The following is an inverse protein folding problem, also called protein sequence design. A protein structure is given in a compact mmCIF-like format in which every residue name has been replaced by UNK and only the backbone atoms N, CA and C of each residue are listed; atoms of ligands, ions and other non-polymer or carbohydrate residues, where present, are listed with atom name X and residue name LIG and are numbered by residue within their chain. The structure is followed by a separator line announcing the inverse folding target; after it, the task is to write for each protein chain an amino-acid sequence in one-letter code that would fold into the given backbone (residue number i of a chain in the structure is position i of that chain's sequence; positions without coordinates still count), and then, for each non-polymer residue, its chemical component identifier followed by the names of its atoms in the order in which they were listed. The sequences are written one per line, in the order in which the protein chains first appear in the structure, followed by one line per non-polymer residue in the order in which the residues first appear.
data_IF_280798156705
#
_entry.id   IF_280798156705
#
_cell.length_a   1.000
_cell.length_b   1.000
_cell.length_c   1.000
_cell.angle_alpha   90.00
_cell.angle_beta   90.00
_cell.angle_gamma   90.00
#
_symmetry.space_group_name_H-M   'P 1'
#
loop_
_entity.id
_entity.type
_entity.pdbx_description
1 polymer ?
#
# COMPACT_ATOMS: atom_id res chain seq x y z
N UNK A 1 52.94 70.80 6.35
CA UNK A 1 52.73 71.07 7.68
C UNK A 1 52.40 68.92 7.70
N UNK A 2 53.29 68.52 8.32
CA UNK A 2 52.59 66.92 9.34
C UNK A 2 53.75 67.06 9.80
N UNK A 3 53.55 66.52 11.31
CA UNK A 3 54.48 65.67 12.41
C UNK A 3 54.36 64.92 12.95
N UNK A 4 55.32 64.02 13.30
CA UNK A 4 55.47 62.75 14.15
C UNK A 4 54.79 61.43 14.52
N UNK A 5 55.34 60.84 14.46
CA UNK A 5 54.52 59.96 15.96
C UNK A 5 53.61 59.54 16.40
N UNK A 6 53.04 57.86 16.36
CA UNK A 6 51.96 57.33 16.88
C UNK A 6 52.57 55.84 17.16
N UNK A 7 53.56 55.25 17.94
CA UNK A 7 53.33 54.46 19.63
C UNK A 7 52.59 53.54 18.72
N UNK A 8 53.42 52.29 19.60
CA UNK A 8 53.90 51.02 19.73
C UNK A 8 52.85 50.34 21.03
N UNK A 9 51.51 49.69 20.74
CA UNK A 9 50.80 49.09 21.59
C UNK A 9 50.90 47.42 21.44
N UNK A 10 51.54 46.70 22.19
CA UNK A 10 51.50 45.25 22.03
C UNK A 10 50.04 44.58 22.29
N UNK A 11 49.36 44.11 21.81
CA UNK A 11 48.19 43.31 22.56
C UNK A 11 48.69 42.16 22.83
N UNK A 12 49.07 41.49 23.97
CA UNK A 12 49.30 40.26 24.33
C UNK A 12 48.67 39.12 24.29
N UNK A 13 49.02 38.02 23.56
CA UNK A 13 48.26 36.90 23.50
C UNK A 13 47.47 35.98 24.76
N UNK A 14 46.48 35.95 25.06
CA UNK A 14 45.90 35.55 26.55
C UNK A 14 45.84 33.89 25.51
N UNK A 15 46.70 32.95 26.25
CA UNK A 15 46.54 31.56 26.23
C UNK A 15 45.46 31.21 26.49
N UNK A 16 44.55 30.02 26.09
CA UNK A 16 44.36 28.93 26.74
C UNK A 16 42.29 29.09 27.07
N UNK A 17 41.80 28.56 26.05
CA UNK A 17 40.58 28.07 25.74
C UNK A 17 40.59 27.05 24.71
N UNK A 18 40.99 25.83 25.33
CA UNK A 18 39.92 24.68 24.57
C UNK A 18 38.70 24.62 24.63
N UNK A 19 37.97 24.54 22.89
CA UNK A 19 36.72 24.10 23.05
C UNK A 19 36.44 22.76 23.68
N UNK A 20 35.94 22.43 24.78
CA UNK A 20 34.94 21.36 24.86
C UNK A 20 34.24 21.32 24.06
N UNK A 21 34.76 20.37 22.50
CA UNK A 21 33.84 19.59 21.77
C UNK A 21 32.94 18.97 22.37
N UNK A 22 31.54 19.42 23.31
CA UNK A 22 30.23 18.79 23.36
C UNK A 22 29.85 17.80 22.44
N UNK A 23 30.94 16.44 22.56
CA UNK A 23 29.63 15.54 21.64
C UNK A 23 28.38 14.95 21.85
N UNK A 24 27.44 16.28 21.04
CA UNK A 24 26.27 16.04 21.57
C UNK A 24 26.01 14.08 20.59
N UNK A 25 26.31 13.39 21.26
CA UNK A 25 26.28 11.71 21.15
C UNK A 25 24.69 11.32 21.40
N UNK A 26 24.10 11.40 19.81
CA UNK A 26 22.59 12.03 20.15
C UNK A 26 22.27 10.65 20.47
N UNK A 27 21.31 9.93 21.04
CA UNK A 27 21.14 8.70 20.80
C UNK A 27 20.08 8.59 19.75
N UNK A 28 20.92 7.84 18.84
CA UNK A 28 19.55 7.97 17.54
C UNK A 28 19.17 6.49 17.86
N UNK A 29 17.71 7.23 17.91
CA UNK A 29 16.94 6.36 18.81
C UNK A 29 16.29 4.71 17.44
N UNK A 30 16.90 4.05 17.65
CA UNK A 30 16.38 2.87 16.97
C UNK A 30 15.02 2.84 16.46
N UNK A 31 15.11 3.17 15.09
CA UNK A 31 13.41 3.46 14.71
C UNK A 31 13.09 2.46 15.19
N UNK A 32 11.80 2.97 15.83
CA UNK A 32 10.65 1.92 16.59
C UNK A 32 10.16 1.28 15.35
N UNK A 33 10.21 -0.24 15.35
CA UNK A 33 10.46 -1.15 13.78
C UNK A 33 9.06 -0.74 13.43
N UNK A 34 8.99 -0.15 12.23
CA UNK A 34 7.54 0.87 11.98
C UNK A 34 6.91 -0.32 11.34
N UNK A 35 5.42 -0.77 11.82
CA UNK A 35 4.39 -1.00 11.43
C UNK A 35 4.57 -1.22 9.85
N UNK A 36 4.52 -2.47 9.23
CA UNK A 36 4.15 -2.75 7.74
C UNK A 36 2.71 -2.85 7.62
N UNK A 37 1.96 -2.17 6.35
CA UNK A 37 0.40 -2.53 6.05
C UNK A 37 1.07 -2.96 4.61
N UNK A 38 0.53 -4.20 4.57
CA UNK A 38 0.41 -5.31 3.67
C UNK A 38 -0.80 -5.93 3.10
N UNK A 39 -1.26 -5.84 1.64
CA UNK A 39 -2.58 -6.62 1.22
C UNK A 39 -2.61 -7.38 0.30
N UNK A 40 -2.75 -8.46 0.64
CA UNK A 40 -2.92 -9.96 -0.09
C UNK A 40 -3.77 -10.00 -1.38
N UNK A 41 -4.01 -9.88 -2.14
CA UNK A 41 -4.92 -10.03 -3.37
C UNK A 41 -4.71 -11.34 -3.64
N UNK A 42 -5.63 -11.88 -4.22
CA UNK A 42 -6.32 -13.39 -4.65
C UNK A 42 -6.94 -13.57 -5.86
N UNK A 43 -6.81 -13.47 -7.00
CA UNK A 43 -7.96 -12.90 -7.92
C UNK A 43 -7.86 -13.93 -9.08
N UNK A 44 -9.38 -14.14 -10.35
CA UNK A 44 -8.90 -14.88 -11.42
C UNK A 44 -8.32 -14.94 -12.32
N UNK A 45 -7.85 -13.43 -12.37
CA UNK A 45 -6.99 -13.28 -13.28
C UNK A 45 -6.34 -11.75 -13.28
N UNK A 46 -5.21 -11.59 -13.91
CA UNK A 46 -5.16 -9.74 -13.93
C UNK A 46 -6.28 -8.64 -14.60
N UNK A 47 -6.20 -9.33 -15.58
CA UNK A 47 -7.19 -8.42 -16.23
C UNK A 47 -8.62 -8.21 -15.19
N UNK A 48 -9.09 -9.16 -14.69
CA UNK A 48 -10.29 -8.84 -14.08
C UNK A 48 -9.84 -8.24 -12.48
N UNK A 49 -8.62 -8.28 -12.12
CA UNK A 49 -7.58 -7.20 -11.06
C UNK A 49 -7.87 -6.19 -11.30
N UNK A 50 -6.96 -5.83 -12.76
CA UNK A 50 -7.37 -4.56 -13.26
C UNK A 50 -8.00 -3.58 -13.22
N UNK A 51 -9.15 -4.49 -13.86
CA UNK A 51 -10.55 -3.86 -14.49
C UNK A 51 -11.69 -3.31 -13.10
N UNK A 52 -11.92 -4.67 -12.20
CA UNK A 52 -12.25 -4.20 -10.84
C UNK A 52 -12.09 -3.46 -9.82
N UNK A 53 -10.65 -3.51 -9.18
CA UNK A 53 -10.24 -2.87 -8.29
C UNK A 53 -8.56 -2.28 -8.29
N UNK A 54 -8.42 -2.16 -10.04
CA UNK A 54 -7.03 -1.31 -9.88
C UNK A 54 -6.50 0.18 -9.59
N UNK A 55 -7.58 0.45 -9.27
CA UNK A 55 -7.62 1.98 -9.18
C UNK A 55 -7.11 2.12 -7.89
N UNK A 56 -8.38 1.35 -6.59
CA UNK A 56 -8.32 1.92 -5.46
C UNK A 56 -7.05 0.81 -4.77
N UNK A 57 -6.66 -0.21 -5.41
CA UNK A 57 -5.05 -0.94 -5.11
C UNK A 57 -3.84 -0.09 -5.56
N UNK A 58 -4.03 0.62 -6.87
CA UNK A 58 -2.66 1.83 -6.95
C UNK A 58 -2.77 2.91 -5.90
N UNK A 59 -3.79 3.65 -5.12
CA UNK A 59 -4.25 4.50 -4.02
C UNK A 59 -3.51 3.73 -3.00
N UNK A 60 -3.83 2.39 -2.25
CA UNK A 60 -2.86 1.45 -1.32
C UNK A 60 -1.50 2.78 -2.05
N UNK A 61 -1.16 1.48 -2.86
CA UNK A 61 0.63 1.27 -3.04
C UNK A 61 0.99 2.54 -2.83
N UNK A 62 0.74 3.88 -3.63
CA UNK A 62 0.68 5.02 -3.35
C UNK A 62 1.03 5.59 -1.94
N UNK A 63 -0.18 5.23 -1.14
CA UNK A 63 -0.54 4.87 0.13
C UNK A 63 0.94 4.39 0.94
N UNK A 64 1.52 3.54 0.45
CA UNK A 64 3.14 2.89 0.89
C UNK A 64 2.56 1.63 1.51
N UNK A 65 1.23 0.84 1.41
CA UNK A 65 0.77 -0.43 1.58
C UNK A 65 1.85 -1.06 0.67
N UNK A 66 2.20 -2.78 1.21
CA UNK A 66 2.35 -3.50 0.62
C UNK A 66 1.66 -4.29 -0.38
N UNK A 67 1.49 -4.23 -1.85
CA UNK A 67 0.34 -5.02 -2.14
C UNK A 67 1.00 -6.04 -3.38
N UNK A 68 0.42 -7.35 -2.84
CA UNK A 68 0.73 -8.46 -3.62
C UNK A 68 -0.16 -8.91 -4.29
N UNK A 69 -0.18 -9.38 -5.42
CA UNK A 69 -1.20 -10.22 -6.03
C UNK A 69 -0.56 -11.43 -6.50
N UNK A 70 -2.06 -12.63 -6.11
CA UNK A 70 -1.64 -14.15 -6.84
C UNK A 70 -1.88 -14.31 -7.85
N UNK A 71 -1.18 -14.00 -8.66
CA UNK A 71 -1.48 -15.06 -9.94
C UNK A 71 -0.82 -16.49 -10.56
N UNK A 72 -1.39 -17.06 -11.39
CA UNK A 72 -0.97 -18.30 -11.69
C UNK A 72 0.69 -17.72 -12.40
N UNK A 73 1.52 -18.60 -12.54
CA UNK A 73 3.05 -18.87 -13.03
C UNK A 73 3.35 -18.34 -14.33
N UNK A 74 2.29 -18.48 -14.83
CA UNK A 74 2.26 -18.07 -16.91
C UNK A 74 1.83 -16.60 -17.40
N UNK A 75 1.10 -16.01 -16.17
CA UNK A 75 0.42 -14.98 -16.08
C UNK A 75 1.23 -13.74 -16.30
N UNK A 76 1.00 -13.11 -17.71
CA UNK A 76 1.81 -11.27 -17.62
C UNK A 76 1.13 -10.39 -16.61
N UNK A 77 2.35 -10.10 -15.41
CA UNK A 77 2.17 -9.42 -14.79
C UNK A 77 2.41 -7.77 -14.80
N UNK A 78 2.76 -7.53 -16.37
CA UNK A 78 2.91 -6.39 -16.70
C UNK A 78 2.10 -5.23 -16.66
N UNK A 79 0.63 -5.41 -16.57
CA UNK A 79 -0.51 -4.30 -15.99
C UNK A 79 0.09 -4.12 -14.42
N UNK A 80 0.06 -5.61 -13.44
CA UNK A 80 -0.22 -5.12 -12.19
C UNK A 80 1.25 -4.06 -12.09
N UNK A 81 2.60 -4.45 -12.75
CA UNK A 81 3.71 -3.54 -11.90
C UNK A 81 3.51 -2.26 -12.56
N UNK A 82 2.79 -1.64 -13.53
CA UNK A 82 2.06 -0.43 -13.86
C UNK A 82 1.40 0.48 -12.59
N UNK A 83 0.49 -0.43 -11.97
CA UNK A 83 -0.23 -0.48 -11.09
C UNK A 83 0.98 -0.45 -10.03
N UNK A 84 1.84 -0.35 -9.36
CA UNK A 84 3.11 -0.75 -8.30
C UNK A 84 2.59 -1.45 -7.93
N UNK A 85 1.94 -2.71 -8.18
CA UNK A 85 1.74 -3.83 -6.88
C UNK A 85 2.58 -5.23 -7.96
N UNK A 86 2.88 -6.21 -6.52
CA UNK A 86 3.77 -6.77 -6.93
C UNK A 86 2.85 -8.50 -7.32
N UNK A 87 3.18 -9.12 -8.50
CA UNK A 87 3.03 -10.09 -8.86
C UNK A 87 3.81 -11.29 -7.60
N UNK A 88 3.07 -12.26 -7.08
CA UNK A 88 3.66 -13.30 -6.96
C UNK A 88 2.73 -14.53 -7.22
N UNK A 89 3.21 -15.52 -6.91
CA UNK A 89 2.63 -17.09 -7.13
C UNK A 89 1.41 -17.11 -5.30
N UNK A 90 0.60 -18.03 -5.27
CA UNK A 90 -0.07 -17.88 -4.28
C UNK A 90 0.68 -18.53 -3.02
N UNK A 91 1.40 -19.21 -3.23
CA UNK A 91 2.05 -19.81 -1.95
C UNK A 91 3.49 -18.58 -1.41
N UNK A 92 3.55 -18.25 -2.49
CA UNK A 92 4.65 -16.85 -1.75
C UNK A 92 3.78 -15.69 -1.19
N UNK A 93 2.24 -15.40 -1.47
CA UNK A 93 1.21 -14.71 -0.91
C UNK A 93 1.35 -14.66 0.81
N UNK A 94 0.91 -16.10 0.71
CA UNK A 94 0.71 -16.49 2.59
C UNK A 94 2.23 -16.80 3.13
N UNK A 95 3.16 -15.79 2.40
CA UNK A 95 4.46 -16.45 3.61
C UNK A 95 4.41 -15.38 5.34
N UNK A 96 4.79 -16.28 6.17
CA UNK A 96 4.45 -15.78 7.64
C UNK A 96 4.67 -14.03 7.42
N UNK A 97 3.59 -13.18 7.88
CA UNK A 97 3.73 -11.72 8.22
C UNK A 97 5.07 -11.81 9.47
N UNK A 98 5.93 -10.46 8.69
CA UNK A 98 6.62 -10.19 10.31
C UNK A 98 5.95 -10.06 11.40
N UNK A 99 6.88 -9.95 12.60
CA UNK A 99 5.93 -9.66 13.86
C UNK A 99 5.20 -8.12 14.09
N UNK A 100 4.98 -7.08 13.13
CA UNK A 100 4.77 -6.40 13.34
C UNK A 100 4.42 -5.79 11.60
N UNK A 101 3.25 -6.42 11.49
CA UNK A 101 2.42 -6.28 10.17
C UNK A 101 1.33 -6.47 10.08
N UNK A 102 0.51 -5.37 9.64
CA UNK A 102 -1.39 -5.80 9.26
C UNK A 102 -1.30 -5.87 7.90
N UNK A 103 -2.07 -7.09 8.32
CA UNK A 103 -2.65 -7.83 6.69
C UNK A 103 -3.74 -7.55 6.38
N UNK A 104 -4.43 -7.45 5.33
CA UNK A 104 -5.53 -7.34 4.61
C UNK A 104 -6.18 -8.21 3.71
N UNK A 105 -6.98 -8.98 3.27
CA UNK A 105 -6.99 -10.19 2.29
C UNK A 105 -8.52 -9.56 1.48
N UNK A 106 -7.72 -9.56 0.22
CA UNK A 106 -8.68 -9.38 -0.45
C UNK A 106 -8.96 -10.29 -1.78
N UNK A 107 -10.29 -10.37 -2.45
CA UNK A 107 -10.79 -11.68 -3.19
C UNK A 107 -11.52 -11.18 -3.75
N UNK A 108 -10.94 -11.87 -5.15
CA UNK A 108 -11.82 -12.18 -6.51
C UNK A 108 -13.21 -12.89 -6.43
N UNK A 109 -14.64 -12.32 -6.30
CA UNK A 109 -15.71 -13.40 -6.15
C UNK A 109 -15.51 -14.59 -6.84
N UNK A 110 -15.03 -14.35 -8.10
CA UNK A 110 -15.09 -15.40 -9.43
C UNK A 110 -14.67 -16.27 -8.83
N UNK A 111 -12.76 -15.91 -8.53
CA UNK A 111 -12.32 -16.99 -7.89
C UNK A 111 -12.49 -17.63 -6.51
N UNK A 112 -13.10 -16.55 -5.67
CA UNK A 112 -13.91 -17.35 -4.15
C UNK A 112 -15.30 -18.51 -4.54
N UNK A 113 -15.71 -18.32 -5.89
CA UNK A 113 -16.98 -19.20 -6.45
C UNK A 113 -16.40 -20.35 -7.28
N UNK A 114 -14.82 -20.61 -7.51
CA UNK A 114 -14.06 -20.94 -8.38
C UNK A 114 -14.08 -22.61 -7.19
N UNK A 115 -14.03 -22.05 -6.02
CA UNK A 115 -14.14 -23.58 -5.08
C UNK A 115 -13.03 -24.05 -4.87
N UNK A 116 -11.57 -23.00 -4.83
CA UNK A 116 -10.32 -23.52 -4.53
C UNK A 116 -10.55 -22.02 -3.31
N UNK A 117 -11.54 -21.87 -2.38
CA UNK A 117 -11.63 -21.41 -1.19
C UNK A 117 -10.30 -21.24 -0.09
N UNK A 118 -10.14 -22.69 -0.30
CA UNK A 118 -9.01 -22.93 1.11
C UNK A 118 -7.78 -22.56 1.25
N UNK A 119 -7.33 -22.03 -0.79
CA UNK A 119 -6.46 -21.31 -0.59
C UNK A 119 -6.46 -20.13 -0.82
N UNK A 120 -7.17 -19.22 -0.64
CA UNK A 120 -7.66 -17.73 -0.07
C UNK A 120 -7.70 -17.38 0.95
N UNK A 121 -8.16 -18.48 2.04
CA UNK A 121 -8.87 -17.97 3.13
C UNK A 121 -7.89 -18.73 3.96
N UNK A 122 -6.31 -17.90 4.47
CA UNK A 122 -5.36 -18.30 5.30
C UNK A 122 -5.65 -17.74 6.37
N UNK A 123 -6.01 -16.46 6.72
CA UNK A 123 -6.27 -15.98 7.94
C UNK A 123 -7.70 -14.92 8.04
N UNK A 124 -8.75 -15.93 8.57
CA UNK A 124 -9.88 -15.10 8.77
C UNK A 124 -9.48 -13.84 9.72
N UNK A 125 -8.79 -13.55 10.88
CA UNK A 125 -8.63 -13.01 11.58
C UNK A 125 -8.42 -11.29 11.33
N UNK A 126 -8.15 -11.06 9.99
CA UNK A 126 -7.96 -9.98 9.62
C UNK A 126 -8.80 -10.21 8.66
N UNK A 127 -8.94 -8.32 7.96
CA UNK A 127 -10.72 -8.31 7.76
C UNK A 127 -10.62 -8.54 6.02
N UNK A 128 -11.74 -8.73 5.58
CA UNK A 128 -11.54 -9.56 4.30
C UNK A 128 -12.16 -8.57 3.39
N UNK A 129 -12.00 -8.44 2.52
CA UNK A 129 -12.59 -7.31 1.21
C UNK A 129 -12.66 -8.59 0.10
N UNK A 130 -14.16 -8.70 -0.44
CA UNK A 130 -13.67 -8.88 -1.78
C UNK A 130 -14.51 -7.93 -2.86
N UNK A 131 -14.53 -8.49 -4.09
CA UNK A 131 -14.26 -7.41 -5.32
C UNK A 131 -15.11 -8.14 -6.54
N UNK A 132 -15.67 -7.57 -7.47
CA UNK A 132 -16.64 -8.10 -8.86
C UNK A 132 -17.48 -8.01 -8.91
N UNK A 133 -18.03 -8.00 -9.88
CA UNK A 133 -20.06 -7.65 -10.13
C UNK A 133 -20.74 -8.01 -9.06
N UNK A 134 -20.01 -8.81 -7.93
CA UNK A 134 -21.25 -9.24 -6.74
C UNK A 134 -20.92 -9.49 -5.96
N UNK A 135 -21.48 -9.45 -4.56
CA UNK A 135 -20.92 -10.12 -3.13
C UNK A 135 -20.92 -11.90 -3.52
N UNK A 136 -20.03 -12.06 -2.51
CA UNK A 136 -19.74 -13.99 -2.31
C UNK A 136 -21.21 -14.10 -1.84
N UNK A 137 -21.80 -15.41 -2.41
CA UNK A 137 -23.34 -15.58 -2.11
C UNK A 137 -23.00 -16.76 -0.66
N UNK A 138 -21.82 -17.14 -0.28
CA UNK A 138 -21.68 -18.43 0.33
C UNK A 138 -20.95 -17.92 1.67
N UNK A 139 -20.87 -16.89 1.60
CA UNK A 139 -20.34 -16.17 3.19
C UNK A 139 -21.64 -15.97 3.94
N UNK A 140 -21.58 -16.37 5.66
CA UNK A 140 -22.69 -16.07 6.35
C UNK A 140 -22.26 -14.77 7.08
N UNK A 141 -21.21 -14.23 7.02
CA UNK A 141 -21.04 -12.76 7.55
C UNK A 141 -21.93 -11.55 7.11
N UNK A 142 -22.21 -10.45 7.51
CA UNK A 142 -22.68 -9.25 7.40
C UNK A 142 -21.74 -8.86 6.06
N UNK A 143 -22.15 -8.41 4.92
CA UNK A 143 -21.84 -8.10 3.93
C UNK A 143 -21.84 -6.54 3.98
N UNK A 144 -21.00 -5.57 3.50
CA UNK A 144 -21.29 -3.94 3.24
C UNK A 144 -20.93 -3.87 2.62
N UNK A 145 -21.50 -3.61 1.26
CA UNK A 145 -20.97 -3.09 -0.68
C UNK A 145 -20.43 -1.69 0.13
N UNK A 146 -19.03 -1.21 -0.51
CA UNK A 146 -18.33 -0.42 -0.59
C UNK A 146 -18.33 0.45 -1.63
N UNK A 147 -18.44 1.80 -2.09
CA UNK A 147 -18.60 1.90 -3.52
C UNK A 147 -16.70 3.01 -3.11
N UNK A 148 -15.69 3.00 -3.53
CA UNK A 148 -14.81 3.75 -4.25
C UNK A 148 -14.32 4.62 -5.35
N UNK A 149 -13.91 5.84 -4.84
CA UNK A 149 -14.22 6.50 -6.13
C UNK A 149 -12.22 6.97 -6.36
N UNK A 150 -11.33 5.95 -7.04
CA UNK A 150 -9.69 6.11 -6.98
C UNK A 150 -9.60 7.73 -7.67
N UNK A 151 -8.36 8.00 -7.13
CA UNK A 151 -7.47 9.21 -7.51
C UNK A 151 -7.41 9.32 -8.87
N UNK A 152 -7.27 10.40 -9.41
CA UNK A 152 -6.80 10.79 -10.82
C UNK A 152 -5.96 10.40 -11.15
N UNK A 153 -4.72 9.98 -10.06
CA UNK A 153 -3.68 9.22 -11.08
C UNK A 153 -3.91 7.63 -11.11
N UNK A 154 -4.90 6.97 -10.02
CA UNK A 154 -5.45 5.94 -10.29
C UNK A 154 -5.69 5.60 -10.99
N UNK A 155 -7.26 6.34 -11.86
CA UNK A 155 -7.43 6.41 -12.82
C UNK A 155 -6.66 6.18 -14.46
N UNK A 156 -5.55 7.26 -14.44
CA UNK A 156 -4.88 7.32 -15.45
C UNK A 156 -3.75 6.11 -15.59
N UNK A 157 -3.43 5.68 -14.44
CA UNK A 157 -2.52 4.37 -14.08
C UNK A 157 -3.40 3.14 -14.66
N UNK A 158 -4.49 2.91 -13.74
CA UNK A 158 -5.91 2.02 -14.50
C UNK A 158 -6.11 2.03 -15.98
N UNK A 159 -6.12 3.20 -16.57
CA UNK A 159 -6.48 3.35 -17.99
C UNK A 159 -5.60 2.63 -19.23
N UNK A 160 -4.11 2.78 -18.68
CA UNK A 160 -2.96 2.15 -18.98
C UNK A 160 -2.49 0.52 -18.81
N UNK A 161 -3.10 0.41 -17.46
CA UNK A 161 -2.52 -1.31 -17.18
C UNK A 161 -3.79 -1.78 -18.05
N UNK A 162 -4.82 -1.56 -17.90
CA UNK A 162 -6.01 -2.17 -18.64
C UNK A 162 -5.50 -2.11 -20.29
N UNK A 163 -5.83 -1.29 -20.52
CA UNK A 163 -4.75 -1.33 -22.14
C UNK A 163 -3.60 -2.69 -21.95
N UNK A 164 -3.09 -2.60 -21.29
CA UNK A 164 -1.57 -3.77 -21.55
C UNK A 164 -2.39 -4.65 -21.27
N UNK A 165 -3.18 -5.20 -20.52
CA UNK A 165 -4.09 -6.55 -19.76
C UNK A 165 -4.96 -6.96 -21.06
N UNK A 166 -4.97 -6.10 -22.24
CA UNK A 166 -6.10 -6.52 -23.21
C UNK A 166 -7.49 -6.14 -23.03
N UNK A 167 -7.48 -5.40 -22.07
CA UNK A 167 -9.33 -5.15 -21.67
C UNK A 167 -10.00 -4.73 -22.96
N UNK A 168 -11.52 -4.76 -23.27
CA UNK A 168 -11.48 -3.82 -23.86
C UNK A 168 -11.65 -2.62 -23.96
N UNK A 169 -11.34 -1.71 -25.14
CA UNK A 169 -11.46 -0.27 -25.04
C UNK A 169 -12.91 0.00 -23.78
N UNK A 170 -13.05 0.63 -23.05
CA UNK A 170 -13.83 1.06 -22.25
C UNK A 170 -13.89 2.46 -21.61
N UNK A 171 -14.81 2.79 -21.30
CA UNK A 171 -14.41 4.04 -20.01
C UNK A 171 -14.27 3.58 -18.72
N UNK A 172 -12.72 4.02 -18.41
CA UNK A 172 -12.71 3.36 -17.28
C UNK A 172 -13.40 3.92 -16.00
N UNK A 173 -14.51 2.92 -15.28
CA UNK A 173 -15.53 3.14 -13.97
C UNK A 173 -14.43 4.43 -13.03
N UNK A 174 -15.48 5.41 -12.86
CA UNK A 174 -14.78 5.98 -12.30
C UNK A 174 -15.07 6.00 -10.94
N UNK A 175 -16.16 4.89 -10.34
CA UNK A 175 -16.81 4.21 -9.24
C UNK A 175 -16.08 2.58 -9.16
N UNK A 176 -15.06 2.25 -7.67
CA UNK A 176 -15.19 0.50 -7.87
C UNK A 176 -16.17 0.45 -6.75
N UNK A 177 -16.26 -1.23 -6.73
CA UNK A 177 -17.37 -1.54 -5.93
C UNK A 177 -16.46 -2.76 -4.92
N UNK A 178 -16.44 -2.68 -3.46
CA UNK A 178 -15.92 -3.50 -2.79
C UNK A 178 -16.81 -3.68 -2.27
N UNK A 179 -16.82 -5.16 -1.02
CA UNK A 179 -17.32 -5.61 -0.45
C UNK A 179 -17.12 -6.38 0.90
N UNK A 180 -17.48 -5.63 2.03
CA UNK A 180 -16.32 -5.80 3.40
C UNK A 180 -17.11 -6.83 3.80
N UNK A 181 -16.30 -8.13 4.26
CA UNK A 181 -16.86 -9.38 5.18
C UNK A 181 -16.02 -9.21 6.54
N UNK A 182 -17.01 -9.58 7.66
CA UNK A 182 -16.22 -9.75 9.34
C UNK A 182 -17.23 -8.33 9.91
N UNK A 183 -16.52 -8.97 11.12
CA UNK A 183 -17.14 -8.27 12.61
C UNK A 183 -16.27 -7.26 12.79
N UNK A 184 -14.74 -7.11 12.20
CA UNK A 184 -14.29 -5.54 12.68
C UNK A 184 -14.23 -4.41 11.71
N UNK A 185 -15.40 -3.98 12.22
CA UNK A 185 -15.38 -2.27 11.32
C UNK A 185 -14.10 -1.50 12.16
N UNK A 186 -13.34 -1.52 13.47
CA UNK A 186 -12.69 -0.74 13.51
C UNK A 186 -11.15 -0.55 13.59
N UNK A 187 -10.42 -1.49 12.65
CA UNK A 187 -9.26 -1.80 12.49
C UNK A 187 -8.86 -0.45 11.09
N UNK A 188 -9.89 -0.59 10.02
CA UNK A 188 -9.39 0.85 9.23
C UNK A 188 -11.13 1.58 8.20
N UNK A 189 -11.32 1.85 9.43
CA UNK A 189 -12.73 2.90 9.70
C UNK A 189 -11.97 4.26 8.89
N UNK A 190 -10.91 4.79 8.76
CA UNK A 190 -10.37 6.01 8.44
C UNK A 190 -10.87 6.43 7.18
N UNK A 191 -10.59 5.12 5.94
CA UNK A 191 -10.36 5.67 4.46
C UNK A 191 -11.25 4.84 3.77
N UNK A 192 -12.10 4.32 3.97
CA UNK A 192 -13.31 3.76 3.62
C UNK A 192 -14.93 4.21 3.61
N UNK A 193 -15.08 5.86 3.14
CA UNK A 193 -16.16 6.12 3.43
C UNK A 193 -17.04 5.78 3.08
N UNK A 194 -18.42 5.33 3.77
CA UNK A 194 -19.51 4.81 2.98
C UNK A 194 -20.50 5.68 1.87
N UNK A 195 -20.50 6.33 0.71
CA UNK A 195 -20.73 6.65 0.18
C UNK A 195 -22.37 6.92 0.04
N UNK A 196 -23.02 7.35 1.20
CA UNK A 196 -24.53 7.83 1.41
C UNK A 196 -24.69 8.74 0.08
#
# INVERSE_FOLDING_TARGET
MSPQSGMSAQLSEVRGGSPVAVRFDRPQPRPAKALQYELNVVAAGVADTVTGIGGWLFDRAMAGWRVSVAIDDDADGRALRILGLKAVGLNALWRPLAAESVAMTVIGTSRFESGDHRLALRDPAGGMVFFGSHAPSDFDATIQRVRYRPSAAALAFKAHASAVAGAAPGSVDGVETLFRCGRSADLLDAELVPVC
#
